data_IF_734409349728
#
_entry.id   IF_734409349728
#
_cell.length_a   1.000
_cell.length_b   1.000
_cell.length_c   1.000
_cell.angle_alpha   90.00
_cell.angle_beta   90.00
_cell.angle_gamma   90.00
#
_symmetry.space_group_name_H-M   'P 1'
#
loop_
_entity.id
_entity.type
_entity.pdbx_description
1 polymer ?
#
# COMPACT_ATOMS: atom_id res chain seq x y z
N UNK A 1 29.67 -9.29 1.04
CA UNK A 1 28.87 -10.91 1.35
C UNK A 1 29.04 -11.74 2.61
N UNK A 2 30.16 -11.35 3.40
CA UNK A 2 30.90 -12.47 3.95
C UNK A 2 30.03 -11.92 5.79
N UNK A 3 29.76 -10.39 5.78
CA UNK A 3 29.07 -9.86 6.94
C UNK A 3 27.44 -10.29 7.38
N UNK A 4 26.73 -11.00 6.17
CA UNK A 4 25.51 -11.20 6.54
C UNK A 4 25.77 -12.80 7.00
N UNK A 5 26.53 -13.74 6.71
CA UNK A 5 26.58 -15.13 7.61
C UNK A 5 27.00 -15.01 8.62
N UNK A 6 27.81 -13.86 9.32
CA UNK A 6 28.49 -14.22 10.85
C UNK A 6 27.02 -13.27 11.59
N UNK A 7 26.21 -13.15 10.98
CA UNK A 7 25.30 -11.96 11.90
C UNK A 7 24.19 -12.84 12.79
N UNK A 8 24.01 -12.48 14.14
CA UNK A 8 22.52 -13.24 14.76
C UNK A 8 21.46 -13.19 13.67
N UNK A 9 20.48 -13.82 14.31
CA UNK A 9 19.15 -13.55 13.71
C UNK A 9 18.75 -12.18 13.74
N UNK A 10 18.77 -11.56 14.91
CA UNK A 10 17.66 -10.17 15.07
C UNK A 10 18.61 -9.64 14.38
N UNK A 11 19.85 -9.63 14.27
CA UNK A 11 21.09 -8.29 13.09
C UNK A 11 20.57 -8.29 12.09
N UNK A 12 20.26 -9.85 11.35
CA UNK A 12 19.97 -10.01 10.32
C UNK A 12 18.65 -9.38 10.06
N UNK A 13 17.85 -9.35 10.68
CA UNK A 13 16.06 -9.04 10.56
C UNK A 13 16.24 -8.03 10.48
N UNK A 14 17.00 -6.67 11.60
CA UNK A 14 17.32 -5.67 11.37
C UNK A 14 17.63 -4.81 10.16
N UNK A 15 18.83 -5.59 9.57
CA UNK A 15 19.27 -5.46 8.05
C UNK A 15 18.63 -5.12 6.92
N UNK A 16 17.54 -6.24 7.32
CA UNK A 16 16.59 -6.54 6.10
C UNK A 16 15.54 -6.14 6.23
N UNK A 17 14.99 -5.30 7.22
CA UNK A 17 13.49 -4.23 7.73
C UNK A 17 14.49 -3.04 7.09
N UNK A 18 15.57 -2.25 7.13
CA UNK A 18 16.46 -1.41 6.69
C UNK A 18 16.45 -1.20 5.99
N UNK A 19 17.06 -2.71 4.91
CA UNK A 19 17.26 -2.80 3.43
C UNK A 19 15.75 -2.86 2.56
N UNK A 20 15.07 -3.20 3.03
CA UNK A 20 13.47 -3.34 2.95
C UNK A 20 12.71 -1.47 2.64
N UNK A 21 13.07 -1.27 3.75
CA UNK A 21 12.81 0.54 3.64
C UNK A 21 13.46 1.59 2.81
N UNK A 22 14.88 1.13 3.06
CA UNK A 22 15.55 2.22 1.80
C UNK A 22 15.04 1.45 0.09
N UNK A 23 14.39 0.69 0.08
CA UNK A 23 14.06 0.48 -1.39
C UNK A 23 12.91 0.95 -1.86
N UNK A 24 11.80 0.49 -0.51
CA UNK A 24 10.84 1.78 -0.61
C UNK A 24 10.68 2.60 -1.14
N UNK A 25 12.06 3.45 -0.50
CA UNK A 25 12.53 4.78 -0.71
C UNK A 25 12.80 5.17 -2.03
N UNK A 26 14.01 4.76 -2.72
CA UNK A 26 14.24 3.86 -4.26
C UNK A 26 12.45 4.15 -4.87
N UNK A 27 11.66 3.61 -4.45
CA UNK A 27 10.58 3.40 -5.32
C UNK A 27 9.54 4.69 -5.13
N UNK A 28 9.93 5.17 -4.03
CA UNK A 28 9.52 6.85 -4.22
C UNK A 28 9.67 7.42 -5.04
N UNK A 29 11.30 7.78 -5.43
CA UNK A 29 12.22 8.64 -6.64
C UNK A 29 11.44 8.11 -7.50
N UNK A 30 11.16 7.13 -7.98
CA UNK A 30 10.66 6.50 -8.91
C UNK A 30 9.04 7.21 -10.17
N UNK A 31 8.19 6.56 -8.64
CA UNK A 31 7.11 7.13 -8.40
C UNK A 31 7.08 8.63 -8.98
N UNK A 32 8.12 9.24 -7.90
CA UNK A 32 7.66 10.82 -8.16
C UNK A 32 8.41 11.12 -9.46
N UNK A 33 9.16 10.88 -10.22
CA UNK A 33 9.64 10.64 -11.61
C UNK A 33 7.76 10.59 -12.29
N UNK A 34 7.65 9.59 -12.26
CA UNK A 34 6.34 9.01 -12.68
C UNK A 34 5.39 9.85 -12.72
N UNK A 35 5.00 10.16 -11.42
CA UNK A 35 4.35 11.43 -10.90
C UNK A 35 4.42 12.82 -11.75
N UNK A 36 5.42 13.09 -11.84
CA UNK A 36 6.05 14.44 -12.74
C UNK A 36 5.15 13.84 -14.08
N UNK A 37 5.96 12.65 -14.92
CA UNK A 37 5.66 12.41 -16.32
C UNK A 37 3.67 12.17 -16.45
N UNK A 38 3.38 11.85 -15.23
CA UNK A 38 1.79 11.67 -15.17
C UNK A 38 1.15 12.98 -15.57
N UNK A 39 1.60 14.22 -14.82
CA UNK A 39 0.86 15.48 -14.79
C UNK A 39 1.07 15.67 -16.11
N UNK A 40 1.70 15.53 -17.14
CA UNK A 40 1.57 15.52 -18.84
C UNK A 40 0.51 14.68 -19.07
N UNK A 41 0.04 13.97 -18.90
CA UNK A 41 -1.39 12.78 -19.66
C UNK A 41 -2.15 12.78 -18.66
N UNK A 42 -2.42 12.98 -17.81
CA UNK A 42 -3.39 12.64 -16.79
C UNK A 42 -4.85 13.51 -16.46
N UNK A 43 -4.97 13.66 -17.36
CA UNK A 43 -6.46 14.38 -17.10
C UNK A 43 -7.85 13.90 -17.09
N UNK A 44 -8.51 13.57 -16.11
CA UNK A 44 -9.92 13.14 -16.11
C UNK A 44 -11.02 14.29 -16.28
N UNK A 45 -11.83 14.20 -17.35
CA UNK A 45 -13.02 15.33 -17.61
C UNK A 45 -13.18 15.28 -19.09
N UNK A 46 -14.08 16.38 -19.24
CA UNK A 46 -14.31 16.96 -20.94
C UNK A 46 -12.73 17.44 -21.00
N UNK A 47 -12.84 17.16 -22.32
CA UNK A 47 -11.39 17.96 -23.12
C UNK A 47 -11.52 19.43 -22.92
N UNK A 48 -12.34 19.94 -23.05
CA UNK A 48 -12.66 21.54 -22.40
C UNK A 48 -12.27 22.13 -20.40
N UNK A 49 -12.82 20.91 -19.72
CA UNK A 49 -12.51 21.00 -18.51
C UNK A 49 -11.64 19.74 -17.35
N UNK A 50 -10.32 19.80 -18.15
CA UNK A 50 -9.47 18.92 -17.64
C UNK A 50 -9.40 18.22 -15.83
N UNK A 51 -9.75 17.18 -15.16
CA UNK A 51 -9.20 17.68 -13.71
C UNK A 51 -7.85 16.47 -13.62
N UNK A 52 -7.26 16.46 -12.95
CA UNK A 52 -5.99 15.48 -12.70
C UNK A 52 -6.48 14.26 -11.65
N UNK A 53 -6.32 12.97 -12.46
CA UNK A 53 -6.75 12.20 -11.48
C UNK A 53 -6.61 11.75 -9.51
N UNK A 54 -5.46 12.05 -9.67
CA UNK A 54 -5.10 12.39 -8.59
C UNK A 54 -4.68 13.75 -7.84
N UNK A 55 -5.18 14.13 -6.88
CA UNK A 55 -4.90 15.90 -6.47
C UNK A 55 -3.52 15.69 -6.03
N UNK A 56 -2.74 15.38 -5.29
CA UNK A 56 -1.22 15.18 -4.91
C UNK A 56 -0.93 13.98 -4.93
N UNK A 57 0.38 13.73 -4.96
CA UNK A 57 1.36 12.90 -4.77
C UNK A 57 1.23 11.59 -3.77
N UNK A 58 0.64 12.17 -2.52
CA UNK A 58 0.46 11.23 -1.50
C UNK A 58 -0.88 10.32 -2.31
N UNK A 59 -1.92 10.39 -2.89
CA UNK A 59 -3.16 9.67 -3.60
C UNK A 59 -2.43 8.91 -4.23
N UNK A 60 -1.32 9.07 -4.95
CA UNK A 60 -0.93 8.34 -6.26
C UNK A 60 -0.14 7.16 -5.67
N UNK A 61 1.02 7.73 -4.95
CA UNK A 61 1.96 6.71 -4.26
C UNK A 61 2.20 6.87 -2.62
N UNK A 62 1.61 6.37 -1.38
CA UNK A 62 1.93 6.76 -0.59
C UNK A 62 3.44 6.04 -0.15
N UNK A 63 4.55 6.62 0.64
CA UNK A 63 5.27 5.95 0.92
C UNK A 63 5.33 5.60 2.43
N UNK A 64 4.58 6.15 3.78
CA UNK A 64 4.33 6.00 4.97
C UNK A 64 3.77 4.42 5.09
N UNK A 65 2.97 4.57 4.06
CA UNK A 65 1.86 3.39 4.21
C UNK A 65 2.82 2.31 3.74
N UNK A 66 3.43 2.22 2.74
CA UNK A 66 4.56 0.90 2.72
C UNK A 66 5.50 0.89 3.71
N UNK A 67 6.08 1.64 4.09
CA UNK A 67 7.04 1.85 5.45
C UNK A 67 6.14 0.99 6.82
N UNK A 68 5.08 1.60 6.40
CA UNK A 68 4.13 0.61 7.80
C UNK A 68 4.05 -0.54 7.92
N UNK A 69 3.72 -1.11 6.68
CA UNK A 69 3.51 -2.51 6.05
C UNK A 69 4.77 -3.35 6.24
N UNK A 70 5.99 -2.96 6.00
CA UNK A 70 7.13 -3.34 6.66
C UNK A 70 7.74 -3.40 7.77
N UNK A 71 7.41 -2.50 8.80
CA UNK A 71 7.50 -2.18 9.92
C UNK A 71 6.57 -3.70 10.93
N UNK A 72 5.27 -3.42 10.50
CA UNK A 72 4.28 -4.74 10.76
C UNK A 72 5.02 -6.01 10.25
N UNK A 73 5.58 -6.32 9.40
CA UNK A 73 6.16 -7.83 8.97
C UNK A 73 7.47 -7.92 9.86
N UNK A 74 8.31 -7.26 10.81
CA UNK A 74 9.51 -7.15 11.56
C UNK A 74 9.31 -7.13 12.58
N UNK A 75 8.41 -5.83 13.03
CA UNK A 75 8.11 -6.04 14.61
C UNK A 75 6.64 -6.48 14.79
N UNK A 76 6.89 -7.36 15.76
CA UNK A 76 5.22 -7.78 16.12
C UNK A 76 4.53 -7.08 16.81
N UNK A 77 4.78 -6.25 17.60
CA UNK A 77 4.10 -5.21 18.44
C UNK A 77 3.70 -3.45 17.38
N UNK A 78 4.17 -4.12 16.54
CA UNK A 78 4.11 -2.73 15.75
C UNK A 78 2.76 -1.43 15.44
N UNK A 79 2.20 -1.01 15.71
CA UNK A 79 0.93 -0.66 15.59
C UNK A 79 0.82 0.95 15.16
N UNK A 80 0.10 0.86 13.67
CA UNK A 80 -0.41 2.25 12.91
C UNK A 80 -1.86 2.51 12.45
N UNK A 81 -2.28 3.31 12.39
CA UNK A 81 -3.67 4.12 11.80
C UNK A 81 -3.46 3.45 10.54
N UNK A 82 -3.11 3.76 10.50
CA UNK A 82 -2.57 3.10 8.13
C UNK A 82 -3.34 1.88 8.54
N UNK A 83 -2.32 0.70 9.10
CA UNK A 83 -3.07 -0.76 8.99
C UNK A 83 -4.01 -1.04 9.74
N UNK A 84 -4.33 -0.49 10.78
CA UNK A 84 -5.62 -0.55 10.94
C UNK A 84 -6.74 -0.46 10.53
N UNK A 85 -7.05 1.01 9.98
CA UNK A 85 -7.75 1.31 8.90
C UNK A 85 -7.71 0.39 8.07
N UNK A 86 -6.85 -0.23 7.16
CA UNK A 86 -6.65 -1.18 6.18
C UNK A 86 -7.48 -2.55 6.40
N UNK A 87 -6.88 -2.82 7.70
CA UNK A 87 -7.61 -4.33 8.24
C UNK A 87 -9.00 -3.89 8.38
N UNK A 88 -9.63 -2.86 8.86
CA UNK A 88 -11.18 -2.53 8.90
C UNK A 88 -11.93 -2.05 7.22
N UNK A 89 -11.07 -1.78 6.42
CA UNK A 89 -11.65 -1.73 5.04
C UNK A 89 -11.66 -3.07 4.81
N UNK A 90 -10.84 -3.72 4.30
CA UNK A 90 -10.78 -5.04 4.29
C UNK A 90 -11.92 -6.07 5.03
N UNK A 91 -11.85 -5.84 6.30
CA UNK A 91 -12.98 -6.78 7.28
C UNK A 91 -14.77 -6.14 6.48
N UNK A 92 -14.87 -4.66 6.25
CA UNK A 92 -16.02 -3.98 5.53
C UNK A 92 -16.45 -4.94 4.19
N UNK A 93 -15.43 -5.18 3.66
CA UNK A 93 -15.36 -5.40 2.25
C UNK A 93 -15.59 -7.11 1.83
N UNK A 94 -15.13 -7.78 3.00
CA UNK A 94 -15.60 -9.60 3.35
C UNK A 94 -16.90 -9.61 3.67
N UNK A 95 -17.04 -8.60 4.62
CA UNK A 95 -18.62 -9.22 5.26
C UNK A 95 -19.66 -8.05 4.32
N UNK A 96 -18.95 -7.45 2.96
CA UNK A 96 -20.26 -6.72 2.07
C UNK A 96 -20.27 -7.89 1.32
N UNK A 97 -19.68 -8.78 0.73
CA UNK A 97 -19.14 -9.90 -0.23
C UNK A 97 -20.04 -11.12 0.16
N UNK A 98 -19.94 -11.48 1.55
CA UNK A 98 -20.41 -12.62 1.92
C UNK A 98 -21.86 -12.09 1.83
N UNK A 99 -22.20 -11.06 2.14
CA UNK A 99 -24.00 -10.33 1.98
C UNK A 99 -24.39 -10.37 1.05
N UNK A 100 -23.83 -10.25 -0.51
CA UNK A 100 -24.47 -10.18 -1.43
C UNK A 100 -24.28 -11.60 -2.02
N UNK A 101 -22.98 -12.62 -1.59
CA UNK A 101 -23.69 -14.03 -1.94
C UNK A 101 -24.87 -14.39 -0.97
N UNK A 102 -25.03 -14.57 -0.04
CA UNK A 102 -26.35 -14.27 0.85
C UNK A 102 -27.71 -14.15 -0.23
N UNK A 103 -27.93 -12.54 -0.51
CA UNK A 103 -28.76 -12.16 -1.52
C UNK A 103 -29.04 -13.23 -2.32
N UNK A 104 -27.88 -13.79 -2.93
CA UNK A 104 -27.81 -14.35 -4.45
C UNK A 104 -28.65 -15.31 -4.15
N UNK A 105 -27.95 -15.98 -3.07
CA UNK A 105 -28.74 -17.70 -2.80
C UNK A 105 -30.33 -17.68 -2.05
N UNK A 106 -30.58 -16.17 -1.91
CA UNK A 106 -31.97 -16.12 -1.24
C UNK A 106 -32.84 -15.93 -2.64
N UNK A 107 -32.35 -15.29 -3.76
CA UNK A 107 -32.81 -15.10 -4.72
C UNK A 107 -32.90 -16.47 -6.14
N UNK A 108 -32.26 -17.28 -5.88
CA UNK A 108 -31.57 -18.48 -6.36
C UNK A 108 -32.62 -19.75 -6.17
N UNK A 109 -33.14 -20.01 -4.86
CA UNK A 109 -33.65 -20.81 -3.93
C UNK A 109 -35.39 -20.41 -4.74
N UNK A 110 -35.70 -21.17 -6.04
CA UNK A 110 -37.17 -21.09 -6.21
C UNK A 110 -36.97 -22.61 -6.98
#
# INVERSE_FOLDING_TARGET
MYEIETMTLPEYQLAMEAYAIKQTLRREDIAMQAWFNQTVQATKGSDKHPKPRYKNFKEFYNTEEQEDEIRAQFEPDYTSKFITKKREQQLIQERFEKLQELKQKRKGGN
#
